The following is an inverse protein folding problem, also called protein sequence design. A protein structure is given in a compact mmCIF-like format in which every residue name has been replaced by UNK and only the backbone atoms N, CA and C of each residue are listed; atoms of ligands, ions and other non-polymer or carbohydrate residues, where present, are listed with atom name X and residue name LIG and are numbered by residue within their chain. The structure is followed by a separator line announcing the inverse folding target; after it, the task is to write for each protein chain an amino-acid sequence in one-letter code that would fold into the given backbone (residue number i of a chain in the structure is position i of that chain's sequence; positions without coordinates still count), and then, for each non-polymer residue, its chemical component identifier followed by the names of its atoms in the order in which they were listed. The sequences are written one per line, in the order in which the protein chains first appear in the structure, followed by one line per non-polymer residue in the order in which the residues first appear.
data_IF_592382682697
#
_entry.id   IF_592382682697
#
_cell.length_a   1.000
_cell.length_b   1.000
_cell.length_c   1.000
_cell.angle_alpha   90.00
_cell.angle_beta   90.00
_cell.angle_gamma   90.00
#
_symmetry.space_group_name_H-M   'P 1'
#
loop_
_entity.id
_entity.type
_entity.pdbx_description
1 polymer ?
#
# COMPACT_ATOMS: atom_id res chain seq x y z
N UNK A 1 -6.63 14.58 -12.36
CA UNK A 1 -5.26 14.16 -12.44
C UNK A 1 -5.17 13.93 -10.69
N UNK A 2 -4.54 13.57 -10.24
CA UNK A 2 -4.95 13.02 -8.50
C UNK A 2 -3.70 14.14 -8.28
N UNK A 3 -3.42 14.22 -6.93
CA UNK A 3 -2.65 14.99 -6.81
C UNK A 3 -1.02 14.90 -5.82
N UNK A 4 -0.53 15.12 -6.58
CA UNK A 4 1.11 14.28 -6.65
C UNK A 4 1.88 15.70 -5.53
N UNK A 5 2.43 15.25 -4.38
CA UNK A 5 2.79 15.92 -3.35
C UNK A 5 4.06 16.87 -3.72
N UNK A 6 4.14 18.18 -3.69
CA UNK A 6 5.39 18.78 -3.68
C UNK A 6 6.52 18.85 -2.41
N UNK A 7 8.09 19.18 -2.77
CA UNK A 7 8.61 19.35 -1.26
C UNK A 7 7.99 20.08 -0.57
N UNK A 8 7.33 21.26 -1.17
CA UNK A 8 7.23 21.93 0.23
C UNK A 8 5.84 21.70 1.00
N UNK A 9 4.96 20.52 0.45
CA UNK A 9 4.08 20.55 1.34
C UNK A 9 4.70 18.85 2.05
N UNK A 10 5.28 18.38 1.68
CA UNK A 10 6.33 16.97 2.43
C UNK A 10 7.16 17.90 3.75
N UNK A 11 8.02 19.06 3.36
CA UNK A 11 8.58 19.67 4.44
C UNK A 11 7.29 20.02 5.89
N UNK A 12 6.08 20.54 5.24
CA UNK A 12 5.21 21.07 6.54
C UNK A 12 4.91 19.88 6.99
N UNK A 13 4.43 18.73 6.40
CA UNK A 13 4.05 17.46 6.94
C UNK A 13 5.20 16.84 7.85
N UNK A 14 6.55 16.69 7.73
CA UNK A 14 7.52 16.07 8.40
C UNK A 14 7.78 16.93 9.85
N UNK A 15 7.61 18.42 9.49
CA UNK A 15 7.84 19.08 10.32
C UNK A 15 6.58 19.37 11.37
N UNK A 16 5.27 18.58 11.24
CA UNK A 16 4.48 18.33 11.70
C UNK A 16 4.43 17.22 12.80
N UNK A 17 4.77 16.13 11.85
CA UNK A 17 4.71 15.07 12.48
C UNK A 17 6.11 14.84 13.26
N UNK A 18 7.05 15.73 13.44
CA UNK A 18 7.84 16.13 14.38
C UNK A 18 7.97 16.95 15.81
N UNK A 19 6.39 17.54 15.66
CA UNK A 19 5.95 18.43 16.81
C UNK A 19 4.68 17.48 17.38
N UNK A 20 4.24 18.23 18.62
CA UNK A 20 3.25 17.81 19.04
C UNK A 20 1.70 18.64 18.31
N UNK A 21 0.55 17.97 18.13
CA UNK A 21 0.22 16.50 18.37
C UNK A 21 0.30 15.45 17.27
N UNK A 22 1.49 15.81 16.14
CA UNK A 22 1.86 14.98 15.07
C UNK A 22 2.49 13.64 15.45
N UNK A 23 3.81 13.85 16.35
CA UNK A 23 4.04 12.61 17.20
C UNK A 23 3.24 12.08 17.84
N UNK A 24 2.15 12.33 18.18
CA UNK A 24 1.19 11.26 19.12
C UNK A 24 0.21 10.68 18.02
N UNK A 25 0.04 11.24 16.94
CA UNK A 25 -0.63 10.85 16.07
C UNK A 25 -0.53 9.56 15.31
N UNK A 26 0.70 9.88 14.78
CA UNK A 26 1.65 8.82 14.16
C UNK A 26 2.38 7.48 15.01
N UNK A 27 2.35 7.63 16.69
CA UNK A 27 2.08 6.77 17.25
C UNK A 27 1.12 6.04 17.35
N UNK A 28 0.04 6.54 17.13
CA UNK A 28 -1.83 6.05 17.38
C UNK A 28 -1.56 5.31 16.35
N UNK A 29 -1.07 5.70 15.28
CA UNK A 29 -1.35 5.57 13.49
C UNK A 29 -0.74 4.07 13.11
N UNK A 30 0.69 4.00 13.60
CA UNK A 30 1.73 3.00 13.40
C UNK A 30 0.93 1.70 14.71
N UNK A 31 0.28 2.41 15.93
CA UNK A 31 0.01 1.03 16.77
C UNK A 31 -1.31 0.57 16.40
N UNK A 32 -2.34 1.22 15.51
CA UNK A 32 -3.20 0.60 14.58
C UNK A 32 -2.83 -0.30 13.78
N UNK A 33 -2.44 0.26 12.94
CA UNK A 33 -1.75 -0.56 11.70
C UNK A 33 -1.18 -1.92 12.20
N UNK A 34 -0.20 -2.32 13.27
CA UNK A 34 0.33 -3.11 14.14
C UNK A 34 -1.17 -3.89 14.49
N UNK A 35 -2.21 -3.93 15.25
CA UNK A 35 -3.46 -4.31 15.91
C UNK A 35 -3.56 -5.09 15.07
N UNK A 36 -4.06 -4.48 13.73
CA UNK A 36 -4.65 -5.38 12.33
C UNK A 36 -3.63 -6.27 11.21
N UNK A 37 -2.48 -5.45 11.31
CA UNK A 37 -1.58 -6.76 10.58
C UNK A 37 -0.16 -7.03 11.29
N UNK A 38 0.14 -7.63 12.13
CA UNK A 38 1.30 -8.38 13.24
C UNK A 38 1.37 -9.51 12.68
N UNK A 39 2.38 -10.19 11.66
CA UNK A 39 3.12 -11.06 10.94
C UNK A 39 3.57 -11.57 11.66
N UNK A 40 3.31 -13.27 12.22
CA UNK A 40 4.98 -13.83 12.91
C UNK A 40 6.15 -13.93 12.18
N UNK A 41 6.56 -13.50 10.71
CA UNK A 41 7.89 -13.85 10.19
C UNK A 41 8.00 -12.15 9.49
N UNK A 42 9.32 -11.66 9.08
CA UNK A 42 9.48 -10.75 8.07
C UNK A 42 8.76 -10.78 6.67
N UNK A 43 8.60 -10.05 6.29
CA UNK A 43 8.10 -10.11 5.26
C UNK A 43 8.73 -8.96 4.13
N UNK A 44 7.74 -9.19 2.23
CA UNK A 44 8.31 -8.34 1.90
C UNK A 44 7.29 -7.32 1.52
N UNK A 45 7.33 -5.61 2.03
CA UNK A 45 6.39 -4.98 1.94
C UNK A 45 6.78 -4.12 1.28
N UNK A 46 5.50 -3.57 0.39
CA UNK A 46 5.37 -2.68 -1.01
C UNK A 46 4.60 -1.45 -0.03
N UNK A 47 5.37 -0.14 0.19
CA UNK A 47 4.32 0.63 0.21
C UNK A 47 4.17 1.57 -0.60
N UNK A 48 3.00 1.90 -1.02
CA UNK A 48 2.22 2.92 -2.44
C UNK A 48 2.23 3.95 -1.72
N UNK A 49 2.90 5.15 -2.60
CA UNK A 49 2.56 6.71 -2.23
C UNK A 49 3.39 6.73 -0.85
N UNK A 50 5.14 6.35 -0.74
CA UNK A 50 5.36 6.24 0.28
C UNK A 50 5.81 7.88 0.79
N UNK A 51 5.86 8.62 -0.06
CA UNK A 51 6.15 9.98 0.30
C UNK A 51 7.39 10.28 0.85
N UNK A 52 7.65 10.99 1.98
CA UNK A 52 9.07 10.67 2.72
C UNK A 52 9.89 9.68 3.24
N UNK A 53 9.00 8.69 3.51
CA UNK A 53 9.57 7.16 3.79
C UNK A 53 9.36 6.59 5.31
N UNK A 54 8.39 7.72 5.90
CA UNK A 54 7.98 7.84 7.04
C UNK A 54 7.31 6.30 7.71
N UNK A 55 6.64 5.92 6.96
CA UNK A 55 5.88 4.48 7.15
C UNK A 55 7.00 3.20 6.67
N UNK A 56 7.88 3.67 5.67
CA UNK A 56 9.02 2.41 5.10
C UNK A 56 10.08 1.98 6.44
N UNK A 57 10.17 3.07 7.02
CA UNK A 57 11.58 3.57 7.92
C UNK A 57 10.41 2.67 8.54
N UNK A 58 9.06 2.96 9.10
CA UNK A 58 8.72 1.98 10.41
C UNK A 58 8.66 0.88 9.83
N UNK A 59 8.24 0.31 8.92
CA UNK A 59 8.22 -1.11 8.45
C UNK A 59 9.26 -1.93 8.54
N UNK A 60 10.67 -0.72 8.52
CA UNK A 60 12.21 -1.98 8.48
C UNK A 60 12.62 -1.96 9.53
N UNK A 61 12.18 -1.17 10.17
CA UNK A 61 12.31 -1.41 12.00
C UNK A 61 11.63 -2.33 12.70
N UNK A 62 10.66 -2.86 12.05
CA UNK A 62 9.81 -4.20 12.31
C UNK A 62 10.33 -5.28 11.90
N UNK A 63 11.18 -5.10 11.29
CA UNK A 63 12.29 -6.59 10.54
C UNK A 63 12.08 -6.57 9.63
N UNK A 64 10.98 -6.44 8.25
CA UNK A 64 10.67 -6.01 6.92
C UNK A 64 11.47 -6.32 6.03
N UNK A 65 11.54 -6.81 5.01
CA UNK A 65 12.26 -6.20 3.94
C UNK A 65 11.11 -5.10 2.86
N UNK A 66 11.40 -3.91 3.03
CA UNK A 66 11.02 -2.83 2.50
C UNK A 66 11.35 -2.23 0.90
N UNK A 67 9.95 -1.74 0.06
CA UNK A 67 10.42 -1.33 -1.10
C UNK A 67 9.32 -0.03 -1.44
N UNK A 68 9.70 1.48 -1.54
CA UNK A 68 8.61 2.31 -1.15
C UNK A 68 8.25 2.76 -3.00
N UNK A 69 7.12 3.08 -3.57
CA UNK A 69 6.91 3.30 -4.68
C UNK A 69 6.91 5.21 -4.37
N UNK A 70 6.55 5.91 -5.36
CA UNK A 70 6.02 7.30 -5.35
C UNK A 70 6.04 8.01 -6.59
N UNK A 71 4.93 8.27 -6.54
CA UNK A 71 4.87 9.41 -8.46
C UNK A 71 5.80 10.76 -8.42
N UNK A 72 6.21 11.33 -7.13
CA UNK A 72 7.20 12.68 -6.95
C UNK A 72 8.60 12.14 -6.77
N UNK A 73 9.44 12.63 -7.89
CA UNK A 73 10.55 12.43 -8.80
C UNK A 73 11.45 13.53 -7.45
N UNK A 74 11.02 14.36 -6.73
CA UNK A 74 11.98 15.15 -6.14
C UNK A 74 11.83 14.41 -4.81
N UNK A 75 10.24 13.53 -4.47
CA UNK A 75 10.40 13.05 -2.88
C UNK A 75 10.99 11.82 -3.28
N UNK A 76 10.71 11.04 -4.02
CA UNK A 76 12.22 9.77 -4.57
C UNK A 76 13.32 10.34 -4.26
N UNK A 77 14.21 11.17 -4.52
CA UNK A 77 15.12 11.11 -4.57
C UNK A 77 15.84 11.60 -3.17
N UNK A 78 14.86 12.54 -2.71
CA UNK A 78 14.82 13.15 -1.00
C UNK A 78 14.80 11.62 0.05
N UNK A 79 13.87 10.97 -0.23
CA UNK A 79 13.47 9.69 0.65
C UNK A 79 14.47 8.71 0.09
N UNK A 80 14.74 8.36 -1.30
CA UNK A 80 16.40 7.79 -0.98
C UNK A 80 17.42 8.33 -0.30
N UNK A 81 17.73 9.34 -0.35
CA UNK A 81 18.91 10.02 0.80
C UNK A 81 18.97 9.95 2.01
N UNK A 82 17.46 10.08 2.32
CA UNK A 82 17.00 10.28 3.86
C UNK A 82 16.89 8.88 4.89
N UNK A 83 16.78 7.71 3.94
CA UNK A 83 16.92 6.85 4.19
C UNK A 83 17.93 5.52 4.00
N UNK A 84 18.05 4.11 5.05
CA UNK A 84 19.12 3.47 4.29
C UNK A 84 19.39 2.55 3.37
N UNK A 85 20.28 2.50 2.62
CA UNK A 85 20.47 1.79 0.91
C UNK A 85 19.92 0.39 1.42
N UNK A 86 19.45 -0.17 1.83
CA UNK A 86 18.59 -1.21 2.64
C UNK A 86 17.11 -1.27 1.83
N UNK A 87 16.61 -0.27 2.06
CA UNK A 87 15.02 0.33 1.55
C UNK A 87 15.05 1.11 -0.48
N UNK A 88 14.94 0.65 -1.15
CA UNK A 88 14.32 0.60 -2.15
C UNK A 88 13.25 1.48 -2.50
N UNK A 89 13.17 2.58 -3.09
CA UNK A 89 11.95 3.44 -4.12
C UNK A 89 11.84 3.49 -5.31
N UNK A 90 11.16 3.43 -5.49
CA UNK A 90 10.72 3.49 -7.25
C UNK A 90 10.02 4.60 -7.35
N UNK A 91 10.39 5.35 -8.61
CA UNK A 91 9.19 6.01 -9.24
C UNK A 91 8.06 5.48 -9.63
N UNK A 92 6.88 5.71 -9.53
CA UNK A 92 5.49 5.14 -10.38
C UNK A 92 4.64 5.52 -9.74
N UNK A 93 3.19 5.71 -10.27
CA UNK A 93 2.12 5.70 -9.95
C UNK A 93 1.25 4.40 -9.51
N UNK A 94 0.24 4.48 -8.07
CA UNK A 94 -0.63 3.42 -7.65
C UNK A 94 -1.83 2.91 -9.04
N UNK A 95 -1.82 3.35 -9.54
CA UNK A 95 -2.94 2.67 -10.93
C UNK A 95 -2.00 1.91 -11.82
N UNK A 96 -0.82 1.72 -11.93
CA UNK A 96 0.33 1.18 -12.72
C UNK A 96 1.55 0.75 -12.43
N UNK A 97 1.26 0.17 -11.09
CA UNK A 97 2.59 -0.44 -10.52
C UNK A 97 3.38 -1.44 -11.35
N UNK A 98 4.84 -1.25 -11.37
CA UNK A 98 5.89 -1.91 -12.41
C UNK A 98 6.59 -3.53 -11.60
N UNK A 99 5.84 -4.06 -11.06
CA UNK A 99 6.00 -4.96 -10.11
C UNK A 99 5.14 -6.96 -10.92
N UNK A 100 5.50 -7.65 -10.71
CA UNK A 100 4.83 -8.98 -10.52
C UNK A 100 4.20 -8.98 -9.87
N UNK A 101 2.40 -10.25 -10.61
CA UNK A 101 1.82 -10.33 -10.12
C UNK A 101 2.12 -11.20 -8.59
N UNK A 102 1.36 -10.91 -7.12
CA UNK A 102 1.79 -11.32 -6.00
C UNK A 102 3.48 -11.40 -5.94
N UNK A 103 3.95 -10.44 -6.02
CA UNK A 103 5.81 -10.27 -6.00
C UNK A 103 5.83 -9.90 -4.18
N UNK A 104 4.83 -9.02 -3.60
CA UNK A 104 4.92 -8.62 -2.46
C UNK A 104 4.24 -9.62 -1.45
N UNK A 105 4.60 -9.73 -0.14
CA UNK A 105 3.65 -10.75 1.15
C UNK A 105 2.54 -9.44 0.91
N UNK A 106 2.96 -8.63 1.29
CA UNK A 106 1.83 -7.16 1.43
C UNK A 106 2.01 -6.23 1.37
N UNK A 107 1.05 -5.53 0.66
CA UNK A 107 1.08 -3.85 -0.10
C UNK A 107 0.17 -3.16 0.69
N UNK A 108 0.71 -1.85 1.26
CA UNK A 108 0.56 -0.93 1.72
C UNK A 108 -0.06 0.49 0.92
N UNK A 109 -1.01 0.80 1.76
CA UNK A 109 -1.90 2.20 0.90
C UNK A 109 -2.07 3.09 2.17
N UNK A 110 -0.69 3.66 2.85
CA UNK A 110 -1.29 4.68 3.98
C UNK A 110 -1.43 6.25 3.50
N UNK A 111 -2.70 6.46 3.61
CA UNK A 111 -3.33 7.98 2.82
C UNK A 111 -2.84 8.37 1.93
N UNK A 112 -2.98 7.17 0.91
CA UNK A 112 -2.43 7.29 -0.49
C UNK A 112 -3.76 7.46 -1.28
N UNK A 113 -4.50 6.17 -0.82
CA UNK A 113 -5.71 6.57 -1.86
C UNK A 113 -6.97 7.37 -2.21
N UNK A 114 -6.62 8.47 -0.97
CA UNK A 114 -7.33 9.53 -1.29
C UNK A 114 -6.78 11.11 -1.93
N UNK A 115 -5.58 10.58 -2.59
CA UNK A 115 -4.52 11.25 -3.50
C UNK A 115 -4.71 11.03 -4.85
N UNK A 116 -4.81 9.63 -5.23
CA UNK A 116 -4.57 9.06 -6.30
C UNK A 116 -6.45 9.29 -7.51
N UNK A 117 -6.07 9.69 -9.10
CA UNK A 117 -7.23 9.34 -9.86
C UNK A 117 -8.05 8.49 -9.42
N UNK A 118 -7.74 7.52 -9.57
CA UNK A 118 -8.75 6.45 -9.81
C UNK A 118 -8.20 5.38 -8.59
N UNK A 119 -8.96 5.39 -7.26
CA UNK A 119 -8.78 4.52 -6.40
C UNK A 119 -9.19 3.03 -6.39
N UNK A 120 -10.08 2.60 -7.55
CA UNK A 120 -10.09 1.40 -8.07
C UNK A 120 -8.97 0.46 -8.75
N UNK A 121 -8.94 1.49 -9.52
CA UNK A 121 -7.46 0.77 -10.35
C UNK A 121 -6.45 0.59 -9.60
N UNK A 122 -5.68 1.73 -8.58
CA UNK A 122 -4.94 1.90 -7.46
C UNK A 122 -4.97 0.07 -6.56
N UNK A 123 -6.21 0.10 -5.91
CA UNK A 123 -6.49 -1.19 -5.33
C UNK A 123 -6.39 -2.44 -6.07
N UNK A 124 -6.81 -2.15 -7.48
CA UNK A 124 -6.76 -3.56 -8.31
C UNK A 124 -5.45 -3.74 -7.88
N UNK A 125 -4.79 -2.67 -8.87
CA UNK A 125 -2.88 -2.76 -9.10
C UNK A 125 -2.09 -3.78 -7.56
N UNK A 126 -2.91 -2.89 -6.69
CA UNK A 126 -2.06 -3.44 -4.67
C UNK A 126 -2.54 -4.87 -4.54
N UNK A 127 -3.76 -5.13 -5.04
CA UNK A 127 -4.23 -6.62 -5.09
C UNK A 127 -3.46 -7.94 -6.15
N UNK A 128 -2.74 -7.46 -7.20
CA UNK A 128 -2.67 -7.59 -8.13
C UNK A 128 -0.49 -8.26 -7.58
N UNK A 129 -0.11 -7.27 -7.30
CA UNK A 129 1.09 -7.49 -6.47
C UNK A 129 0.95 -8.07 -5.06
N UNK A 130 0.29 -7.94 -4.54
CA UNK A 130 0.08 -8.21 -3.19
C UNK A 130 -0.20 -9.96 -2.99
N UNK A 131 0.38 -10.96 -2.45
CA UNK A 131 0.59 -12.30 -2.11
C UNK A 131 -0.40 -12.75 -1.44
N UNK A 132 -0.89 -11.66 -0.38
CA UNK A 132 -1.19 -12.19 0.87
C UNK A 132 -2.53 -11.33 1.75
N UNK A 133 -2.13 -9.88 1.55
CA UNK A 133 -2.72 -8.81 2.59
C UNK A 133 -2.25 -7.61 1.93
N UNK A 134 -3.32 -6.56 1.58
CA UNK A 134 -3.55 -5.29 1.31
C UNK A 134 -3.76 -4.29 2.46
N UNK A 135 -2.96 -3.96 3.08
CA UNK A 135 -3.12 -3.22 4.52
C UNK A 135 -3.46 -1.25 3.69
N UNK A 136 -4.56 -0.97 4.15
CA UNK A 136 -4.95 0.54 3.57
C UNK A 136 -5.27 1.09 4.69
N UNK A 137 -4.69 2.17 5.43
CA UNK A 137 -4.60 3.13 6.08
C UNK A 137 -5.38 4.49 5.19
N UNK A 138 -6.43 5.01 6.26
CA UNK A 138 -7.39 5.81 5.28
C UNK A 138 -7.79 7.13 6.36
N UNK A 139 -8.01 8.33 5.90
CA UNK A 139 -8.86 9.00 6.48
C UNK A 139 -10.32 9.24 6.26
N UNK A 140 -10.99 8.99 7.35
CA UNK A 140 -12.64 8.98 7.41
C UNK A 140 -13.36 9.92 7.71
N UNK A 141 -14.10 10.03 6.49
CA UNK A 141 -15.23 10.82 5.92
C UNK A 141 -16.14 11.58 7.25
N UNK A 142 -16.09 9.97 8.52
CA UNK A 142 -17.37 10.38 8.93
C UNK A 142 -17.06 11.28 10.71
N UNK A 143 -15.55 11.02 10.54
CA UNK A 143 -14.78 11.51 11.72
C UNK A 143 -15.17 13.24 12.09
N UNK A 144 -15.07 13.23 12.97
CA UNK A 144 -14.99 14.72 13.63
C UNK A 144 -14.07 15.54 13.42
N UNK A 145 -12.98 15.17 13.02
CA UNK A 145 -11.76 15.88 12.31
C UNK A 145 -11.81 16.49 11.05
N UNK A 146 -12.23 14.83 10.64
CA UNK A 146 -12.68 14.79 8.80
C UNK A 146 -13.63 16.47 8.33
N UNK A 147 -14.85 16.25 9.34
CA UNK A 147 -15.46 17.17 8.69
C UNK A 147 -15.21 18.55 9.17
N UNK A 148 -14.44 18.61 10.40
CA UNK A 148 -13.52 20.22 10.41
C UNK A 148 -12.77 20.23 9.55
N UNK A 149 -11.93 19.56 9.02
CA UNK A 149 -10.64 20.10 8.07
C UNK A 149 -11.64 20.26 6.73
N UNK A 150 -12.51 19.45 6.10
CA UNK A 150 -13.74 19.88 5.13
C UNK A 150 -13.97 21.28 5.09
N UNK A 151 -14.46 21.40 6.27
CA UNK A 151 -15.28 22.66 6.50
C UNK A 151 -13.94 24.22 6.67
N UNK A 152 -12.67 23.86 7.17
CA UNK A 152 -11.26 24.66 7.04
C UNK A 152 -10.92 24.78 5.26
N UNK A 153 -11.42 23.75 4.72
CA UNK A 153 -10.84 23.56 3.46
C UNK A 153 -11.66 24.60 2.09
N UNK A 154 -12.74 24.94 2.72
CA UNK A 154 -13.60 26.25 1.90
C UNK A 154 -13.25 27.49 2.36
N UNK A 155 -12.55 27.73 3.15
CA UNK A 155 -11.80 29.12 3.60
C UNK A 155 -10.26 28.84 3.41
N UNK A 156 -9.31 28.25 3.60
CA UNK A 156 -7.80 27.99 3.25
C UNK A 156 -7.68 27.08 2.44
N UNK A 157 -6.62 27.28 1.28
CA UNK A 157 -6.06 26.36 0.38
C UNK A 157 -5.23 25.25 1.38
N UNK A 158 -5.97 24.20 1.64
CA UNK A 158 -5.32 23.07 2.14
C UNK A 158 -5.29 21.40 1.10
N UNK A 159 -4.24 20.82 1.30
CA UNK A 159 -3.59 19.76 0.94
C UNK A 159 -4.95 18.54 0.97
N UNK A 160 -5.82 19.01 1.60
CA UNK A 160 -6.89 18.16 2.26
C UNK A 160 -8.48 18.52 1.13
N UNK A 161 -7.99 19.27 -0.06
CA UNK A 161 -9.39 20.57 -0.92
C UNK A 161 -9.21 19.07 -2.37
N UNK A 162 -8.10 18.66 -2.06
CA UNK A 162 -8.08 17.61 -3.33
C UNK A 162 -8.07 16.01 -2.96
N UNK A 163 -7.98 15.82 -1.58
CA UNK A 163 -8.22 14.54 -1.02
C UNK A 163 -9.81 14.03 -1.04
N UNK A 164 -9.31 12.81 -1.46
CA UNK A 164 -11.39 12.05 -1.01
C UNK A 164 -11.14 11.38 -0.14
N UNK A 165 -12.18 11.48 0.76
CA UNK A 165 -12.10 10.82 2.29
C UNK A 165 -13.06 9.90 1.83
N UNK A 166 -13.04 8.09 2.50
CA UNK A 166 -13.36 7.71 2.63
C UNK A 166 -14.04 7.18 4.02
N UNK A 167 -15.15 6.04 3.68
CA UNK A 167 -15.58 5.54 4.94
C UNK A 167 -15.58 4.21 4.51
N UNK A 168 -15.65 3.38 5.81
CA UNK A 168 -15.56 1.66 5.72
C UNK A 168 -16.33 1.41 4.97
N UNK A 169 -17.30 1.35 5.15
CA UNK A 169 -18.02 1.05 4.25
C UNK A 169 -18.20 1.30 2.46
N UNK A 170 -17.63 2.44 2.42
CA UNK A 170 -17.39 2.64 0.81
C UNK A 170 -15.95 1.92 0.54
N UNK A 171 -14.84 1.74 1.33
CA UNK A 171 -13.60 0.65 1.17
C UNK A 171 -13.93 -0.70 0.67
N UNK A 172 -14.70 -0.95 1.44
CA UNK A 172 -15.45 -2.46 1.53
C UNK A 172 -16.07 -2.81 0.34
N UNK A 173 -16.84 -1.90 -0.67
CA UNK A 173 -17.48 -1.93 -1.64
C UNK A 173 -16.45 -1.93 -2.74
N UNK A 174 -15.17 -0.94 -2.42
CA UNK A 174 -14.81 -0.37 -4.04
C UNK A 174 -13.31 -2.11 -3.84
N UNK A 175 -13.30 -2.51 -2.86
CA UNK A 175 -12.40 -3.61 -2.47
C UNK A 175 -13.38 -4.56 -3.12
N UNK A 176 -14.85 -5.04 -2.86
CA UNK A 176 -15.64 -6.33 -3.09
C UNK A 176 -15.92 -5.67 -4.91
N UNK A 177 -15.50 -5.06 -5.18
CA UNK A 177 -15.62 -4.52 -7.04
C UNK A 177 -14.85 -5.21 -7.47
N UNK A 178 -13.39 -5.38 -6.83
CA UNK A 178 -12.15 -5.94 -7.33
C UNK A 178 -11.93 -6.84 -7.35
N UNK A 179 -12.23 -7.19 -6.11
CA UNK A 179 -11.95 -9.25 -6.18
C UNK A 179 -13.13 -9.63 -6.14
N UNK A 180 -14.46 -9.34 -7.20
CA UNK A 180 -15.38 -9.71 -7.12
C UNK A 180 -16.23 -10.61 -6.04
N UNK A 181 -16.14 -9.74 -5.04
CA UNK A 181 -16.80 -10.95 -3.78
C UNK A 181 -16.74 -9.64 -2.84
N UNK A 182 -17.18 -10.33 -1.67
CA UNK A 182 -16.89 -9.75 -0.35
C UNK A 182 -15.49 -10.12 0.23
N UNK A 183 -14.98 -9.11 0.82
CA UNK A 183 -13.79 -9.20 1.33
C UNK A 183 -13.57 -9.73 2.21
N UNK A 184 -12.76 -10.58 2.72
CA UNK A 184 -12.19 -10.51 4.62
C UNK A 184 -11.20 -9.44 4.64
N UNK A 185 -12.02 -8.57 5.75
CA UNK A 185 -11.30 -7.64 6.35
C UNK A 185 -11.11 -7.79 7.87
N UNK A 186 -10.01 -7.25 8.27
CA UNK A 186 -10.12 -6.56 9.90
C UNK A 186 -9.88 -5.62 9.71
N UNK A 187 -10.58 -4.56 10.81
CA UNK A 187 -10.23 -3.12 10.59
C UNK A 187 -10.24 -2.59 12.24
N UNK A 188 -9.57 -1.06 11.78
CA UNK A 188 -9.71 -0.76 13.55
C UNK A 188 -9.46 1.14 13.04
N UNK A 189 -10.09 1.80 14.23
CA UNK A 189 -9.94 3.38 14.03
C UNK A 189 -9.14 3.71 15.41
N UNK A 190 -8.57 5.17 15.07
CA UNK A 190 -7.96 6.05 15.99
C UNK A 190 -8.55 6.92 15.90
N UNK A 191 -8.35 8.26 16.63
CA UNK A 191 -8.18 9.45 16.65
C UNK A 191 -9.91 10.19 16.49
N UNK A 192 -10.56 9.69 17.51
CA UNK A 192 -11.58 9.72 17.96
C UNK A 192 -12.04 10.86 18.04
N UNK A 193 -11.14 11.42 19.45
CA UNK A 193 -11.33 12.74 19.97
C UNK A 193 -10.26 14.15 19.29
N UNK A 194 -10.87 15.27 19.44
CA UNK A 194 -10.20 16.50 18.69
C UNK A 194 -8.89 16.23 19.26
N UNK A 195 -7.96 16.92 18.05
CA UNK A 195 -6.08 16.80 17.81
C UNK A 195 -5.83 17.34 19.49
N UNK A 196 -6.28 18.52 19.42
CA UNK A 196 -6.53 19.07 20.95
C UNK A 196 -5.99 18.71 22.19
N UNK A 197 -6.85 17.30 22.24
CA UNK A 197 -6.51 16.63 23.46
C UNK A 197 -6.11 15.28 23.54
N UNK A 198 -5.57 14.72 21.75
CA UNK A 198 -5.20 13.72 21.83
C UNK A 198 -3.81 13.21 22.57
N UNK A 199 -2.59 13.81 23.08
CA UNK A 199 -2.40 14.13 24.11
C UNK A 199 -2.39 13.33 25.77
N UNK A 200 -3.64 13.95 26.24
CA UNK A 200 -4.58 13.63 27.36
C UNK A 200 -5.25 12.67 27.23
N UNK A 201 -6.21 11.98 25.90
CA UNK A 201 -7.03 10.95 25.55
C UNK A 201 -6.18 9.75 25.04
N UNK A 202 -4.85 10.06 24.82
CA UNK A 202 -3.95 8.81 24.51
C UNK A 202 -4.21 7.41 25.08
N UNK A 203 -4.43 7.25 26.13
CA UNK A 203 -5.11 5.99 26.78
C UNK A 203 -6.05 5.74 26.59
N UNK A 204 -7.10 6.14 26.56
CA UNK A 204 -8.66 6.16 26.00
C UNK A 204 -8.25 5.64 24.16
N UNK A 205 -7.47 6.15 23.62
CA UNK A 205 -7.35 5.91 22.22
C UNK A 205 -7.09 4.53 22.15
N UNK A 206 -5.95 4.20 22.99
CA UNK A 206 -5.60 2.54 23.02
C UNK A 206 -6.35 1.68 23.60
N UNK A 207 -7.53 1.97 24.42
CA UNK A 207 -8.60 1.13 24.50
C UNK A 207 -9.34 0.45 23.26
N UNK A 208 -9.54 -1.16 23.32
CA UNK A 208 -9.94 -1.89 22.19
C UNK A 208 -11.56 -1.34 22.10
N UNK A 209 -12.17 -1.19 23.04
CA UNK A 209 -13.38 -0.34 22.25
C UNK A 209 -13.80 0.63 21.77
N UNK A 210 -12.67 1.31 22.08
CA UNK A 210 -12.49 2.79 21.44
C UNK A 210 -12.23 2.63 19.70
N UNK A 211 -11.46 1.16 19.77
CA UNK A 211 -11.34 1.24 18.36
C UNK A 211 -11.65 0.32 17.68
N UNK A 212 -13.27 0.05 17.92
CA UNK A 212 -14.28 -0.97 17.36
C UNK A 212 -14.94 0.18 16.52
N UNK A 213 -15.53 1.28 16.75
CA UNK A 213 -16.08 2.32 16.23
C UNK A 213 -15.69 2.65 14.87
N UNK A 214 -16.92 3.65 13.99
CA UNK A 214 -16.49 4.00 12.72
C UNK A 214 -15.92 5.36 12.58
N UNK A 215 -15.82 5.93 13.74
CA UNK A 215 -15.80 7.28 13.88
C UNK A 215 -14.27 8.06 14.10
N UNK A 216 -13.25 6.96 14.19
CA UNK A 216 -11.85 7.52 14.61
C UNK A 216 -11.31 8.05 13.37
N UNK A 217 -10.86 9.41 13.11
CA UNK A 217 -10.17 9.83 12.14
C UNK A 217 -9.13 9.21 11.47
N UNK A 218 -8.78 7.99 11.64
CA UNK A 218 -7.50 7.72 10.69
C UNK A 218 -8.11 5.86 10.97
N UNK A 219 -8.61 5.18 9.91
CA UNK A 219 -8.97 3.89 9.76
C UNK A 219 -7.88 2.98 9.09
N UNK A 220 -7.30 1.88 10.01
CA UNK A 220 -6.57 1.26 9.48
C UNK A 220 -7.18 -0.28 9.44
N UNK A 221 -7.26 -1.26 7.66
CA UNK A 221 -7.91 -1.89 7.17
C UNK A 221 -7.16 -2.63 6.47
N UNK A 222 -6.53 -4.31 6.99
CA UNK A 222 -6.48 -5.54 6.23
C UNK A 222 -7.55 -5.99 5.75
N UNK A 223 -6.92 -6.19 4.13
CA UNK A 223 -8.05 -6.93 3.24
C UNK A 223 -6.74 -8.29 2.99
N UNK A 224 -7.54 -9.78 3.34
CA UNK A 224 -7.05 -10.70 3.28
C UNK A 224 -7.01 -11.11 1.27
N UNK A 225 -6.09 -11.80 0.92
CA UNK A 225 -6.29 -12.03 -0.59
C UNK A 225 -6.45 -13.85 0.18
N UNK A 226 -8.00 -14.01 -0.95
CA UNK A 226 -7.90 -15.57 -0.64
C UNK A 226 -7.92 -15.82 -1.91
N UNK A 227 -7.31 -16.80 -2.60
CA UNK A 227 -7.53 -17.36 -3.40
C UNK A 227 -8.18 -18.26 -3.72
N UNK A 228 -9.69 -18.45 -3.68
CA UNK A 228 -10.47 -19.19 -3.69
C UNK A 228 -10.14 -19.92 -5.46
N UNK A 229 -9.10 -21.33 -5.39
CA UNK A 229 -9.19 -22.56 -5.98
C UNK A 229 -10.07 -23.50 -6.31
N UNK A 230 -11.38 -22.88 -6.81
CA UNK A 230 -12.44 -23.75 -7.27
C UNK A 230 -11.67 -24.91 -7.86
N UNK A 231 -11.12 -25.81 -7.46
CA UNK A 231 -10.75 -27.07 -8.11
C UNK A 231 -12.75 -28.01 -8.64
N UNK A 232 -12.30 -27.57 -9.98
CA UNK A 232 -13.64 -28.22 -10.45
C UNK A 232 -13.43 -29.80 -10.43
N UNK A 233 -13.50 -30.87 -9.39
CA UNK A 233 -13.81 -31.82 -9.57
C UNK A 233 -14.87 -32.27 -10.23
N UNK A 234 -14.73 -32.51 -11.68
CA UNK A 234 -16.00 -33.12 -12.06
C UNK A 234 -16.24 -34.54 -11.57
N UNK A 235 -17.33 -34.80 -10.34
CA UNK A 235 -17.43 -35.49 -10.12
C UNK A 235 -17.75 -36.81 -11.32
N UNK A 236 -17.05 -37.94 -11.00
CA UNK A 236 -16.78 -39.08 -11.95
C UNK A 236 -18.27 -39.80 -12.27
N UNK A 237 -19.15 -39.70 -11.49
CA UNK A 237 -20.34 -40.37 -11.97
C UNK A 237 -21.62 -39.44 -11.64
N UNK A 238 -22.06 -38.64 -13.12
CA UNK A 238 -23.88 -39.14 -13.01
C UNK A 238 -24.24 -37.87 -12.66
N UNK A 239 -25.14 -37.25 -13.09
CA UNK A 239 -25.94 -36.05 -13.23
C UNK A 239 -25.38 -34.99 -13.15
N UNK A 240 -25.60 -33.60 -14.14
CA UNK A 240 -25.59 -32.39 -13.97
C UNK A 240 -27.05 -32.04 -13.87
N UNK A 241 -28.07 -31.58 -13.39
CA UNK A 241 -28.62 -30.70 -14.07
C UNK A 241 -28.88 -30.03 -14.94
N UNK A 242 -30.05 -30.42 -15.59
CA UNK A 242 -29.74 -29.52 -17.07
C UNK A 242 -30.78 -28.44 -16.83
N UNK A 243 -29.87 -27.39 -17.02
CA UNK A 243 -30.43 -25.86 -16.82
C UNK A 243 -29.54 -24.70 -16.05
N UNK A 244 -28.38 -25.04 -15.86
CA UNK A 244 -27.68 -23.69 -15.40
C UNK A 244 -27.10 -22.95 -16.37
N UNK A 245 -27.75 -22.00 -16.42
CA UNK A 245 -26.77 -20.98 -17.11
C UNK A 245 -25.49 -20.42 -17.43
N UNK A 246 -24.77 -20.27 -17.93
CA UNK A 246 -22.90 -20.19 -18.24
C UNK A 246 -22.74 -18.20 -16.83
N UNK A 247 -22.50 -18.57 -16.33
CA UNK A 247 -21.78 -17.95 -14.81
C UNK A 247 -20.91 -16.70 -16.03
N UNK A 248 -21.37 -15.45 -16.44
CA UNK A 248 -20.19 -14.55 -17.47
C UNK A 248 -19.12 -14.49 -16.64
N UNK A 249 -17.98 -14.39 -16.37
CA UNK A 249 -16.73 -14.28 -15.96
C UNK A 249 -16.22 -13.29 -16.35
N UNK A 250 -15.80 -12.51 -15.30
CA UNK A 250 -15.33 -10.94 -15.73
C UNK A 250 -14.30 -10.78 -16.57
N UNK A 251 -13.59 -9.84 -17.64
CA UNK A 251 -12.57 -9.49 -18.21
C UNK A 251 -11.50 -9.90 -17.43
N UNK A 252 -11.42 -9.78 -16.63
CA UNK A 252 -10.24 -9.82 -15.47
C UNK A 252 -9.86 -10.99 -14.99
N UNK A 253 -10.57 -12.15 -15.48
CA UNK A 253 -9.80 -13.49 -15.01
C UNK A 253 -9.65 -14.08 -16.35
N UNK A 254 -8.37 -13.56 -16.41
CA UNK A 254 -7.51 -14.43 -17.60
C UNK A 254 -7.16 -15.84 -16.98
N UNK A 255 -7.78 -16.89 -17.86
CA UNK A 255 -7.27 -18.05 -18.20
C UNK A 255 -6.22 -18.20 -19.42
N UNK A 256 -5.14 -18.47 -18.34
CA UNK A 256 -4.28 -19.02 -18.66
C UNK A 256 -4.43 -20.08 -20.11
N UNK A 257 -3.80 -20.26 -21.14
CA UNK A 257 -3.82 -20.75 -21.92
C UNK A 257 -3.15 -22.32 -21.54
N UNK A 258 -4.10 -23.23 -22.02
CA UNK A 258 -4.12 -24.59 -21.70
C UNK A 258 -2.27 -25.22 -22.36
N UNK A 259 -2.17 -24.94 -23.30
CA UNK A 259 -0.93 -24.96 -23.90
C UNK A 259 0.43 -24.87 -23.07
N UNK A 260 0.66 -24.07 -22.14
CA UNK A 260 1.60 -23.89 -20.79
C UNK A 260 1.91 -24.87 -19.63
N UNK A 261 1.29 -25.45 -19.35
CA UNK A 261 0.77 -26.31 -18.55
C UNK A 261 1.99 -27.28 -17.59
N UNK A 262 2.81 -27.55 -19.28
CA UNK A 262 3.36 -28.81 -19.20
C UNK A 262 5.59 -28.47 -19.38
N UNK A 263 5.28 -27.20 -19.34
CA UNK A 263 7.08 -26.71 -19.11
C UNK A 263 7.37 -26.90 -18.18
N UNK A 264 8.67 -27.57 -17.74
CA UNK A 264 9.28 -27.40 -16.69
C UNK A 264 10.42 -25.91 -16.38
N UNK A 265 10.21 -25.38 -15.46
CA UNK A 265 10.82 -24.01 -14.95
C UNK A 265 12.37 -24.47 -15.26
N UNK A 266 12.51 -23.70 -16.00
CA UNK A 266 14.02 -23.22 -16.44
C UNK A 266 14.23 -22.57 -15.50
N UNK A 267 15.01 -22.11 -14.52
CA UNK A 267 15.62 -21.83 -13.71
C UNK A 267 17.11 -20.70 -14.75
N UNK A 268 17.07 -19.67 -14.91
CA UNK A 268 18.20 -19.25 -15.80
C UNK A 268 19.56 -18.68 -14.33
N UNK A 269 20.53 -19.23 -14.90
CA UNK A 269 21.61 -19.10 -13.87
C UNK A 269 21.86 -17.85 -13.53
N UNK A 270 22.50 -17.32 -12.69
CA UNK A 270 22.43 -15.45 -12.69
C UNK A 270 23.56 -15.28 -13.19
N UNK A 271 23.50 -14.12 -13.79
CA UNK A 271 24.76 -13.58 -15.01
C UNK A 271 26.05 -13.20 -14.39
N UNK A 272 26.88 -14.53 -14.61
CA UNK A 272 28.54 -14.40 -14.45
C UNK A 272 29.24 -12.60 -15.00
N UNK A 273 30.07 -12.54 -14.29
CA UNK A 273 30.46 -11.04 -14.42
C UNK A 273 31.12 -10.95 -15.66
N UNK A 274 31.01 -10.52 -16.78
CA UNK A 274 31.95 -10.53 -17.80
C UNK A 274 33.33 -9.52 -17.20
N UNK A 275 34.51 -10.54 -17.36
CA UNK A 275 35.70 -10.44 -17.16
C UNK A 275 36.17 -9.48 -18.40
N UNK A 276 36.59 -8.27 -18.27
CA UNK A 276 37.00 -7.61 -19.51
C UNK A 276 38.96 -7.98 -19.36
N UNK A 277 39.24 -8.68 -20.24
CA UNK A 277 40.58 -9.06 -20.40
C UNK A 277 41.22 -7.91 -20.89
N UNK A 278 41.79 -6.76 -20.66
CA UNK A 278 42.81 -5.75 -21.47
C UNK A 278 44.36 -6.53 -22.30
N UNK A 279 44.53 -6.06 -23.38
CA UNK A 279 45.31 -6.71 -24.02
C UNK A 279 46.21 -5.02 -23.33
N UNK A 280 47.26 -5.65 -23.28
CA UNK A 280 48.52 -4.90 -23.18
C UNK A 280 49.80 -4.31 -24.44
N UNK A 281 49.27 -3.20 -24.50
CA UNK A 281 50.12 -2.12 -25.85
C UNK A 281 50.94 -1.69 -25.01
N UNK A 282 52.24 -1.97 -25.38
CA UNK A 282 53.49 -1.18 -24.63
C UNK A 282 53.46 0.13 -25.82
N UNK A 283 54.22 1.04 -25.63
CA UNK A 283 54.53 2.18 -25.45
C UNK A 283 55.60 2.89 -24.65
N UNK A 284 57.09 3.20 -24.91
CA UNK A 284 57.97 3.60 -24.11
C UNK A 284 58.02 5.15 -24.04
N UNK A 285 58.89 6.05 -23.61
CA UNK A 285 58.27 7.36 -22.99
C UNK A 285 59.80 8.26 -23.46
N UNK A 286 59.53 9.24 -24.37
CA UNK A 286 60.63 10.16 -24.23
C UNK A 286 60.23 11.54 -23.88
N UNK A 287 61.18 12.75 -23.46
CA UNK A 287 61.15 13.83 -22.65
C UNK A 287 61.35 15.04 -23.36
N UNK A 288 60.67 15.86 -23.21
CA UNK A 288 61.39 17.21 -22.96
C UNK A 288 60.58 17.77 -21.74
#
# INVERSE_FOLDING_TARGET
MGYVFRLEDADRLDRWFEREPGRTVFALETELLQRVWSPSRPQRVLEVGCGTGRFLRWFAEQGHLVTGIEPSWELVQRTRWALPQTITVDRGFAEDLPYEDGEFDTVALITTLEFVNNPKQALSEAFRVARRHVLVGFLNKYSLTGIARRLEGFWRPTMYREATFFSVGELRRLAGDVLCGAPADVWRSCLTLPLALSRYAHPLERCRFFQVHPFGHFVAMRLDIRYTCKTIQDPLVGSLPRGAAPVKLHPSCRRFPASERNQPIKLRPPAAALESSSAVGSHHPEPI
#
